data_IF_566390651242
#
_entry.id   IF_566390651242
#
_cell.length_a   1.000
_cell.length_b   1.000
_cell.length_c   1.000
_cell.angle_alpha   90.00
_cell.angle_beta   90.00
_cell.angle_gamma   90.00
#
_symmetry.space_group_name_H-M   'P 1'
#
loop_
_entity.id
_entity.type
_entity.pdbx_description
1 polymer ?
#
# COMPACT_ATOMS: atom_id res chain seq x y z
N UNK A 1 24.60 0.43 -27.72
CA UNK A 1 24.61 0.62 -26.06
C UNK A 1 24.31 -0.68 -25.31
N UNK A 2 24.70 -0.33 -24.28
CA UNK A 2 24.88 -1.76 -23.26
C UNK A 2 23.07 -1.72 -23.04
N UNK A 3 23.09 -3.01 -22.27
CA UNK A 3 21.72 -2.70 -21.58
C UNK A 3 22.11 -4.20 -20.98
N UNK A 4 21.62 -3.97 -19.73
CA UNK A 4 21.64 -5.20 -18.55
C UNK A 4 20.88 -5.91 -18.78
N UNK A 5 21.24 -7.46 -18.56
CA UNK A 5 20.10 -8.54 -17.91
C UNK A 5 19.90 -8.92 -16.83
N UNK A 6 20.04 -7.79 -16.33
CA UNK A 6 20.21 -8.49 -14.78
C UNK A 6 21.31 -7.40 -14.04
N UNK A 7 21.27 -7.75 -12.14
CA UNK A 7 21.93 -7.09 -11.83
C UNK A 7 23.61 -7.37 -11.67
N UNK A 8 23.64 -8.87 -12.05
CA UNK A 8 24.77 -9.54 -11.96
C UNK A 8 26.21 -8.94 -13.68
N UNK A 9 25.36 -8.41 -14.65
CA UNK A 9 25.85 -8.21 -15.79
C UNK A 9 26.58 -6.43 -15.23
N UNK A 10 26.17 -5.75 -14.16
CA UNK A 10 26.82 -4.22 -13.23
C UNK A 10 27.70 -4.72 -12.96
N UNK A 11 28.45 -6.18 -12.50
CA UNK A 11 29.97 -5.90 -12.08
C UNK A 11 31.11 -5.53 -12.51
N UNK A 12 31.48 -4.32 -11.75
CA UNK A 12 33.14 -3.62 -11.85
C UNK A 12 32.53 -2.74 -12.87
N UNK A 13 31.09 -2.27 -13.19
CA UNK A 13 30.50 -0.92 -14.14
C UNK A 13 30.53 0.37 -13.32
N UNK A 14 30.73 1.57 -14.17
CA UNK A 14 30.21 2.63 -13.72
C UNK A 14 28.81 2.87 -13.72
N UNK A 15 27.90 2.45 -12.69
CA UNK A 15 26.45 2.80 -12.77
C UNK A 15 26.06 3.71 -11.89
N UNK A 16 25.35 4.69 -12.39
CA UNK A 16 24.22 5.35 -11.58
C UNK A 16 23.42 5.31 -11.26
N UNK A 17 23.20 5.89 -9.62
CA UNK A 17 21.69 5.50 -9.30
C UNK A 17 20.98 6.83 -8.53
N UNK A 18 20.02 6.85 -9.58
CA UNK A 18 19.53 8.22 -9.80
C UNK A 18 17.83 8.54 -8.43
N UNK A 19 17.91 8.77 -7.59
CA UNK A 19 17.49 8.82 -6.37
C UNK A 19 17.72 7.65 -5.16
N UNK A 20 17.96 8.71 -4.51
CA UNK A 20 18.43 8.22 -3.16
C UNK A 20 17.71 8.13 -1.74
N UNK A 21 16.93 7.65 -2.20
CA UNK A 21 15.39 7.06 -0.84
C UNK A 21 15.76 6.00 -0.64
N UNK A 22 15.05 5.45 0.05
CA UNK A 22 14.98 3.95 0.56
C UNK A 22 15.47 2.69 -0.52
N UNK A 23 14.70 3.13 -1.90
CA UNK A 23 15.18 1.88 -3.05
C UNK A 23 16.97 2.17 -3.61
N UNK A 24 16.72 3.36 -3.30
CA UNK A 24 18.81 3.73 -4.08
C UNK A 24 19.25 3.33 -2.81
N UNK A 25 19.11 3.84 -1.53
CA UNK A 25 19.59 2.77 -0.49
C UNK A 25 20.44 1.37 -0.91
N UNK A 26 19.06 0.63 -0.92
CA UNK A 26 19.32 -0.87 -1.18
C UNK A 26 19.41 -1.17 -2.58
N UNK A 27 19.96 -0.17 -3.49
CA UNK A 27 20.09 -0.26 -4.84
C UNK A 27 22.01 -0.11 -5.20
N UNK A 28 22.03 0.90 -4.07
CA UNK A 28 23.32 1.15 -3.70
C UNK A 28 24.45 0.09 -3.04
N UNK A 29 23.65 -0.49 -2.10
CA UNK A 29 24.01 -1.99 -1.39
C UNK A 29 24.10 -2.62 -2.30
N UNK A 30 23.68 -3.60 -3.13
CA UNK A 30 23.54 -4.38 -3.73
C UNK A 30 25.03 -4.11 -4.58
N UNK A 31 24.61 -2.93 -5.40
CA UNK A 31 25.99 -2.80 -6.29
C UNK A 31 27.12 -3.12 -5.57
N UNK A 32 27.41 -2.38 -5.05
CA UNK A 32 28.48 -2.21 -3.89
C UNK A 32 29.34 -4.00 -3.97
N UNK A 33 28.33 -4.50 -3.36
CA UNK A 33 28.68 -6.08 -3.02
C UNK A 33 28.61 -7.01 -4.32
N UNK A 34 28.68 -6.16 -5.47
CA UNK A 34 28.75 -6.73 -6.72
C UNK A 34 30.23 -6.10 -7.34
N UNK A 35 31.11 -5.04 -6.64
CA UNK A 35 32.10 -4.28 -7.07
C UNK A 35 31.96 -3.24 -8.26
N UNK A 36 30.48 -2.65 -8.56
CA UNK A 36 30.37 -1.70 -9.44
C UNK A 36 30.63 -0.30 -8.70
N UNK A 37 30.87 0.68 -9.53
CA UNK A 37 31.31 1.87 -8.99
C UNK A 37 29.76 2.99 -9.11
N UNK A 38 29.46 3.07 -7.67
CA UNK A 38 28.15 4.06 -7.97
C UNK A 38 28.43 5.31 -7.94
N UNK A 39 27.72 5.98 -9.20
CA UNK A 39 27.22 7.78 -8.87
C UNK A 39 26.36 7.97 -8.50
N UNK A 40 26.34 8.56 -7.33
CA UNK A 40 24.91 8.44 -6.59
C UNK A 40 24.13 10.27 -7.12
N UNK A 41 23.20 9.98 -7.15
CA UNK A 41 22.46 11.71 -7.87
C UNK A 41 20.65 11.91 -6.98
N UNK A 42 20.67 12.60 -6.51
CA UNK A 42 18.92 13.34 -5.88
C UNK A 42 18.79 14.27 -6.56
N UNK A 43 17.58 14.62 -6.38
CA UNK A 43 16.54 16.01 -6.85
C UNK A 43 17.05 16.90 -4.97
N UNK A 44 17.18 15.99 -4.04
CA UNK A 44 16.90 16.37 -2.63
C UNK A 44 18.27 16.70 -2.48
N UNK A 45 18.74 17.97 -2.40
CA UNK A 45 20.62 18.56 -1.62
C UNK A 45 20.67 17.96 -0.23
N UNK A 46 19.55 17.80 0.58
CA UNK A 46 20.05 17.29 1.86
C UNK A 46 20.26 15.79 1.58
N UNK A 47 19.88 14.98 0.43
CA UNK A 47 20.78 13.47 0.34
C UNK A 47 21.91 13.02 0.55
N UNK A 48 22.76 14.35 1.03
CA UNK A 48 24.04 14.15 1.22
C UNK A 48 24.79 13.68 -0.30
N UNK A 49 24.01 13.64 -1.64
CA UNK A 49 24.89 12.70 -3.06
C UNK A 49 24.85 14.39 -3.99
N UNK A 50 25.19 14.13 -5.13
CA UNK A 50 25.26 14.82 -5.64
C UNK A 50 23.93 15.51 -6.35
N UNK A 51 23.48 16.57 -6.02
CA UNK A 51 22.44 17.13 -6.71
C UNK A 51 22.15 17.21 -8.17
N UNK A 52 20.56 16.71 -8.51
CA UNK A 52 20.51 16.36 -10.46
C UNK A 52 21.11 17.82 -11.18
N UNK A 53 20.48 19.26 -10.50
CA UNK A 53 20.37 20.79 -10.83
C UNK A 53 21.96 20.77 -11.05
N UNK A 54 23.08 20.52 -10.35
CA UNK A 54 24.49 20.95 -9.93
C UNK A 54 25.58 19.51 -10.78
N UNK A 55 25.38 19.15 -11.90
CA UNK A 55 26.01 18.39 -12.40
C UNK A 55 25.82 16.49 -12.10
N UNK A 56 24.39 16.68 -11.71
CA UNK A 56 24.34 15.13 -11.31
C UNK A 56 23.98 14.59 -12.56
N UNK A 57 23.30 15.40 -13.79
CA UNK A 57 22.96 14.72 -15.00
C UNK A 57 24.01 14.68 -15.38
N UNK A 58 25.15 15.15 -16.22
CA UNK A 58 26.03 14.88 -15.91
C UNK A 58 27.29 14.04 -15.45
N UNK A 59 26.89 13.86 -14.47
CA UNK A 59 27.75 12.85 -13.95
C UNK A 59 26.81 11.37 -14.18
N UNK A 60 25.65 11.06 -14.69
CA UNK A 60 25.06 10.16 -14.86
C UNK A 60 24.94 9.68 -15.92
N UNK A 61 25.25 10.93 -17.08
CA UNK A 61 25.53 10.36 -18.44
C UNK A 61 27.04 10.05 -18.74
N UNK A 62 27.85 9.94 -17.81
CA UNK A 62 28.71 9.08 -18.09
C UNK A 62 28.85 7.63 -18.06
N UNK A 63 28.08 7.26 -16.83
CA UNK A 63 28.19 6.28 -16.72
C UNK A 63 27.37 4.99 -17.58
N UNK A 64 27.86 3.53 -17.38
CA UNK A 64 27.59 2.87 -18.33
C UNK A 64 26.37 2.31 -18.32
N UNK A 65 25.21 2.46 -17.45
CA UNK A 65 24.02 1.99 -17.22
C UNK A 65 23.31 3.47 -15.90
N UNK A 66 22.36 3.67 -15.56
CA UNK A 66 21.41 4.44 -14.81
C UNK A 66 20.45 3.49 -14.13
N UNK A 67 20.55 2.98 -12.85
CA UNK A 67 19.08 2.78 -12.41
C UNK A 67 18.60 3.89 -11.64
N UNK A 68 17.24 3.89 -11.80
CA UNK A 68 16.32 5.13 -11.59
C UNK A 68 15.44 4.44 -10.53
N UNK A 69 15.45 5.31 -9.64
CA UNK A 69 14.31 5.13 -8.14
C UNK A 69 12.67 5.62 -8.91
N UNK A 70 11.73 5.07 -7.99
CA UNK A 70 10.49 4.57 -9.07
C UNK A 70 9.95 6.19 -8.75
N UNK A 71 10.14 6.87 -7.82
CA UNK A 71 9.46 8.36 -7.54
C UNK A 71 9.91 9.38 -8.46
N UNK A 72 11.05 9.17 -9.30
CA UNK A 72 11.30 9.81 -10.68
C UNK A 72 10.31 9.20 -11.38
N UNK A 73 10.07 10.19 -12.24
CA UNK A 73 8.89 10.02 -13.06
C UNK A 73 9.93 9.96 -14.66
N UNK A 74 9.64 8.59 -15.25
CA UNK A 74 10.66 8.36 -16.52
C UNK A 74 10.22 9.63 -17.86
N UNK A 75 8.81 10.15 -17.44
CA UNK A 75 8.81 11.16 -18.74
C UNK A 75 9.35 12.38 -18.46
N UNK A 76 10.08 12.78 -17.18
CA UNK A 76 10.69 13.97 -16.77
C UNK A 76 11.56 13.81 -17.96
N UNK A 77 12.03 15.57 -18.36
CA UNK A 77 12.50 15.86 -19.53
C UNK A 77 14.03 15.40 -19.20
N UNK A 78 14.47 15.68 -18.22
CA UNK A 78 15.83 14.96 -18.25
C UNK A 78 16.05 13.60 -17.80
N UNK A 79 15.36 12.70 -17.50
CA UNK A 79 15.10 11.52 -17.78
C UNK A 79 15.03 11.13 -18.87
N UNK A 80 14.55 11.47 -20.25
CA UNK A 80 14.09 11.68 -21.45
C UNK A 80 15.35 11.86 -22.21
N UNK A 81 16.21 13.16 -21.56
CA UNK A 81 17.41 13.08 -22.23
C UNK A 81 18.36 12.43 -21.84
N UNK A 82 18.29 11.93 -20.79
CA UNK A 82 19.41 10.77 -20.15
C UNK A 82 19.24 9.55 -20.70
N UNK A 83 18.57 8.97 -21.32
CA UNK A 83 18.29 7.88 -21.76
C UNK A 83 18.65 8.20 -23.74
N UNK A 84 18.53 9.42 -23.65
CA UNK A 84 19.28 9.48 -25.47
C UNK A 84 20.34 9.54 -25.15
N UNK A 85 21.18 9.28 -24.01
CA UNK A 85 23.05 9.22 -23.72
C UNK A 85 23.13 7.70 -22.95
N UNK A 86 22.31 7.05 -22.11
CA UNK A 86 23.05 5.86 -21.08
C UNK A 86 21.60 5.33 -21.14
N UNK A 87 21.65 4.09 -21.10
CA UNK A 87 20.60 3.34 -20.59
C UNK A 87 20.44 3.77 -19.31
N UNK A 88 18.85 3.56 -19.15
CA UNK A 88 17.91 3.42 -17.94
C UNK A 88 16.98 2.74 -17.63
N UNK A 89 17.37 2.17 -16.56
CA UNK A 89 16.48 0.87 -15.79
C UNK A 89 16.33 1.29 -14.54
N UNK A 90 15.56 0.48 -13.59
CA UNK A 90 15.09 -0.05 -12.37
C UNK A 90 15.51 -0.68 -11.76
N UNK A 91 15.95 -0.83 -10.73
CA UNK A 91 16.16 -1.95 -9.34
C UNK A 91 15.37 -3.09 -9.96
N UNK A 92 14.09 -3.13 -9.47
CA UNK A 92 13.13 -4.03 -9.71
C UNK A 92 13.30 -4.72 -11.13
N UNK A 93 13.48 -3.77 -12.32
CA UNK A 93 13.88 -4.71 -13.48
C UNK A 93 14.58 -5.44 -13.33
N UNK A 94 15.85 -5.16 -12.67
CA UNK A 94 17.20 -5.72 -12.95
C UNK A 94 16.67 -6.98 -12.25
N UNK A 95 16.74 -7.03 -10.68
CA UNK A 95 16.10 -7.99 -10.04
C UNK A 95 15.20 -8.76 -10.82
N UNK A 96 13.92 -8.46 -11.42
CA UNK A 96 13.25 -9.72 -12.43
C UNK A 96 13.41 -10.08 -13.54
N UNK A 97 15.14 -9.72 -14.17
CA UNK A 97 15.20 -10.37 -14.98
C UNK A 97 16.18 -11.69 -14.48
N UNK A 98 17.15 -11.35 -13.24
CA UNK A 98 18.18 -12.32 -12.67
C UNK A 98 16.87 -13.64 -12.02
N UNK A 99 15.07 -12.96 -11.71
CA UNK A 99 15.13 -13.86 -10.64
C UNK A 99 14.68 -15.38 -11.33
N UNK A 100 14.05 -16.17 -10.43
CA UNK A 100 13.22 -17.06 -10.93
C UNK A 100 11.58 -16.80 -10.67
N UNK A 101 11.01 -16.23 -11.62
CA UNK A 101 10.38 -15.43 -11.69
C UNK A 101 8.82 -16.87 -11.70
N UNK A 102 9.17 -18.07 -11.74
CA UNK A 102 8.63 -19.09 -11.96
C UNK A 102 7.90 -18.82 -10.06
N UNK A 103 8.34 -18.45 -9.19
CA UNK A 103 7.87 -18.53 -7.73
C UNK A 103 8.64 -16.78 -7.34
N UNK A 104 8.05 -15.89 -8.26
CA UNK A 104 7.05 -14.88 -8.17
C UNK A 104 5.54 -14.61 -8.40
N UNK A 105 5.44 -13.85 -7.08
CA UNK A 105 3.79 -13.22 -7.51
C UNK A 105 4.10 -12.03 -7.34
N UNK A 106 3.70 -10.98 -8.14
CA UNK A 106 3.41 -9.40 -8.57
C UNK A 106 2.05 -8.72 -8.18
N UNK A 107 1.81 -8.04 -7.26
CA UNK A 107 0.61 -7.78 -6.80
C UNK A 107 0.50 -6.45 -6.59
N UNK A 108 -0.23 -6.12 -8.02
CA UNK A 108 -0.33 -4.50 -7.93
C UNK A 108 -1.88 -3.92 -7.69
N UNK A 109 -2.38 -2.86 -8.23
CA UNK A 109 -3.77 -2.06 -7.69
C UNK A 109 -3.79 -0.69 -7.68
N UNK A 110 -4.84 0.09 -7.42
CA UNK A 110 -4.82 0.91 -6.87
C UNK A 110 -5.00 0.78 -5.38
N UNK A 111 -5.93 0.03 -4.72
CA UNK A 111 -6.39 -0.16 -3.49
C UNK A 111 -6.16 -1.82 -3.37
N UNK A 112 -6.28 -2.22 -1.90
CA UNK A 112 -6.23 -3.85 -1.68
C UNK A 112 -4.49 -4.60 -1.90
N UNK A 113 -3.36 -3.50 -2.43
CA UNK A 113 -2.25 -4.54 -2.61
C UNK A 113 -1.66 -5.17 -1.72
N UNK A 114 -1.42 -4.01 -0.67
CA UNK A 114 -0.89 -4.52 0.52
C UNK A 114 -1.74 -5.60 1.64
N UNK A 115 -3.29 -5.50 1.68
CA UNK A 115 -4.28 -6.70 2.29
C UNK A 115 -3.85 -8.01 1.52
N UNK A 116 -4.10 -7.62 -0.07
CA UNK A 116 -3.82 -9.24 -0.65
C UNK A 116 -1.94 -9.60 -0.84
N UNK A 117 -1.48 -8.72 -0.72
CA UNK A 117 0.14 -9.63 -0.58
C UNK A 117 -0.14 -10.24 0.81
N UNK A 118 -0.04 -9.50 2.24
CA UNK A 118 -0.35 -10.37 3.13
C UNK A 118 -1.35 -11.83 3.33
N UNK A 119 -2.68 -11.73 2.54
CA UNK A 119 -3.33 -12.83 2.43
C UNK A 119 -2.61 -13.68 1.46
N UNK A 120 -1.96 -13.77 0.55
CA UNK A 120 -1.10 -14.37 -0.36
C UNK A 120 -0.22 -15.21 0.33
N UNK A 121 0.71 -14.46 0.88
CA UNK A 121 1.67 -14.24 1.80
C UNK A 121 1.13 -15.82 2.87
N UNK A 122 0.16 -15.52 3.91
CA UNK A 122 -0.40 -16.08 4.75
C UNK A 122 -0.93 -17.35 4.38
N UNK A 123 -1.54 -17.59 2.85
CA UNK A 123 -2.25 -18.90 2.16
C UNK A 123 -1.01 -19.54 2.00
N UNK A 124 -0.24 -18.84 1.77
CA UNK A 124 0.96 -19.65 1.29
C UNK A 124 1.41 -20.50 2.49
N UNK A 125 1.83 -20.14 3.71
CA UNK A 125 1.92 -20.50 5.05
C UNK A 125 0.99 -21.15 5.38
N UNK A 126 -0.13 -21.42 5.57
CA UNK A 126 -1.35 -22.52 5.25
C UNK A 126 -0.81 -23.32 5.02
N UNK A 127 -0.35 -23.64 3.81
CA UNK A 127 -0.29 -24.96 2.94
C UNK A 127 1.36 -25.08 3.33
N UNK A 128 2.23 -24.98 4.14
CA UNK A 128 3.63 -25.32 4.45
C UNK A 128 4.36 -24.78 3.21
N UNK A 129 4.47 -23.89 2.52
CA UNK A 129 4.83 -22.83 1.95
C UNK A 129 5.91 -22.11 2.70
N UNK A 130 7.28 -21.59 1.93
CA UNK A 130 7.80 -20.93 2.61
C UNK A 130 7.76 -19.23 1.23
N UNK A 131 7.63 -18.25 2.15
CA UNK A 131 7.20 -17.26 1.26
C UNK A 131 7.91 -15.82 2.15
N UNK A 132 7.83 -14.55 1.19
CA UNK A 132 8.25 -13.45 1.82
C UNK A 132 7.56 -12.18 1.15
N UNK A 133 7.09 -11.15 2.28
CA UNK A 133 6.55 -10.23 1.42
C UNK A 133 7.54 -8.92 1.47
N UNK A 134 7.63 -8.73 -0.14
CA UNK A 134 8.44 -7.81 -0.49
C UNK A 134 8.10 -6.99 -1.41
N UNK A 135 8.71 -5.57 -1.82
CA UNK A 135 8.50 -4.07 -2.56
C UNK A 135 7.93 -3.39 -1.78
N UNK A 136 7.24 -3.03 -2.31
CA UNK A 136 6.41 -1.66 -1.83
C UNK A 136 5.61 -1.75 -0.33
N UNK A 137 6.00 -3.01 0.19
CA UNK A 137 5.18 -3.55 1.88
C UNK A 137 6.57 -4.21 1.82
N UNK A 138 7.45 -3.60 2.87
CA UNK A 138 8.56 -4.41 3.64
C UNK A 138 9.72 -4.02 2.50
N UNK A 139 10.83 -4.96 2.38
CA UNK A 139 12.02 -4.38 1.98
C UNK A 139 12.41 -5.21 0.56
N UNK A 140 12.69 -4.00 0.01
CA UNK A 140 13.09 -4.44 -1.67
C UNK A 140 13.42 -5.58 -1.97
N UNK A 141 12.78 -6.50 -2.72
CA UNK A 141 13.04 -7.60 -3.63
C UNK A 141 14.49 -8.21 -3.45
N UNK A 142 15.75 -6.64 -4.02
CA UNK A 142 16.89 -6.90 -4.32
C UNK A 142 17.98 -6.13 -3.31
N UNK A 143 17.27 -5.91 -2.24
CA UNK A 143 17.97 -5.76 -1.14
C UNK A 143 19.09 -6.53 -0.48
N UNK A 144 20.25 -6.41 0.34
CA UNK A 144 21.29 -7.33 0.23
C UNK A 144 20.95 -8.38 1.55
N UNK A 145 19.73 -7.98 2.12
CA UNK A 145 19.60 -8.47 3.34
C UNK A 145 18.42 -9.84 2.94
N UNK A 146 17.88 -9.87 2.31
CA UNK A 146 16.60 -10.12 1.38
C UNK A 146 17.12 -11.44 0.76
N UNK A 147 16.90 -12.94 0.84
CA UNK A 147 17.19 -14.07 0.49
C UNK A 147 15.93 -14.77 -0.55
N UNK A 148 16.19 -13.67 -1.51
CA UNK A 148 15.26 -14.70 -2.47
C UNK A 148 15.23 -15.57 -3.13
N UNK A 149 16.44 -16.42 -3.05
CA UNK A 149 16.44 -18.14 -3.43
C UNK A 149 15.80 -18.75 -3.06
N UNK A 150 15.09 -18.59 -1.92
CA UNK A 150 14.21 -19.83 -1.20
C UNK A 150 12.51 -19.43 -0.95
N UNK A 151 11.41 -20.28 -1.04
CA UNK A 151 10.62 -20.11 -1.17
C UNK A 151 9.56 -18.87 -2.42
N UNK A 152 8.59 -18.43 -1.97
CA UNK A 152 7.72 -17.68 -2.95
C UNK A 152 8.36 -15.93 -2.52
N UNK A 153 8.46 -15.24 -3.52
CA UNK A 153 8.24 -14.12 -3.39
C UNK A 153 6.91 -13.17 -3.53
N UNK A 154 6.33 -12.54 -2.89
CA UNK A 154 5.28 -11.90 -2.71
C UNK A 154 5.58 -10.73 -3.15
N UNK A 155 5.44 -9.68 -4.17
CA UNK A 155 5.94 -8.44 -4.13
C UNK A 155 5.13 -7.88 -5.03
N UNK A 156 4.63 -6.47 -3.49
CA UNK A 156 3.93 -6.01 -3.93
C UNK A 156 4.71 -4.57 -4.86
N UNK A 157 3.63 -4.08 -5.96
CA UNK A 157 4.82 -3.35 -6.98
C UNK A 157 3.31 -2.19 -7.26
N UNK A 158 4.14 -0.93 -6.96
CA UNK A 158 3.71 0.29 -6.92
C UNK A 158 3.43 0.66 -8.92
N UNK A 159 2.41 1.72 -8.67
CA UNK A 159 1.91 1.83 -10.31
C UNK A 159 3.59 2.92 -10.92
N UNK A 160 4.39 3.23 -9.77
CA UNK A 160 5.99 4.08 -10.39
C UNK A 160 6.33 3.19 -10.78
N UNK A 161 7.08 1.51 -10.26
CA UNK A 161 7.77 0.54 -11.05
C UNK A 161 7.02 0.01 -11.90
N UNK A 162 5.95 -0.30 -12.17
CA UNK A 162 5.24 -0.97 -13.36
C UNK A 162 5.83 -0.50 -14.37
N UNK A 163 6.16 0.81 -14.52
CA UNK A 163 6.30 1.80 -15.49
C UNK A 163 7.61 1.07 -16.00
N UNK A 164 8.89 0.71 -15.52
CA UNK A 164 10.45 0.63 -15.32
C UNK A 164 10.55 -1.04 -16.04
N UNK A 165 9.30 -1.74 -15.92
CA UNK A 165 9.62 -3.44 -15.91
C UNK A 165 9.20 -3.74 -17.30
N UNK A 166 10.43 -4.88 -18.10
CA UNK A 166 10.33 -4.99 -19.09
C UNK A 166 10.16 -6.33 -19.14
N UNK A 167 10.06 -7.37 -18.05
CA UNK A 167 9.90 -8.71 -17.91
C UNK A 167 8.89 -8.64 -16.70
N UNK A 168 7.85 -9.83 -16.23
CA UNK A 168 6.82 -9.86 -15.60
C UNK A 168 6.86 -11.29 -14.34
N UNK A 169 6.89 -10.75 -13.86
CA UNK A 169 5.80 -12.42 -12.55
C UNK A 169 5.36 -13.03 -13.29
N UNK A 170 5.23 -14.81 -13.06
CA UNK A 170 4.88 -15.58 -13.97
C UNK A 170 3.36 -15.17 -13.34
N UNK A 171 2.68 -14.98 -12.40
CA UNK A 171 1.59 -15.07 -11.79
C UNK A 171 1.39 -13.51 -10.78
N UNK A 172 0.37 -12.07 -11.77
CA UNK A 172 0.12 -11.09 -11.40
C UNK A 172 -1.16 -10.67 -11.08
N UNK A 173 -1.24 -10.23 -10.30
CA UNK A 173 -3.15 -9.74 -8.99
C UNK A 173 -2.57 -8.42 -9.47
N UNK A 174 -4.18 -8.08 -9.97
CA UNK A 174 -4.34 -6.38 -10.26
C UNK A 174 -5.84 -6.30 -9.15
N UNK A 175 -5.64 -5.79 -7.81
CA UNK A 175 -6.37 -5.77 -7.20
C UNK A 175 -7.68 -4.56 -7.70
N UNK A 176 -7.22 -3.49 -7.95
CA UNK A 176 -8.17 -2.82 -8.21
C UNK A 176 -8.13 -1.88 -9.24
N UNK A 177 -8.65 -0.74 -10.11
CA UNK A 177 -8.17 0.02 -10.73
C UNK A 177 -8.83 1.40 -10.97
N UNK A 178 -8.43 2.35 -10.29
CA UNK A 178 -8.95 3.67 -9.98
C UNK A 178 -7.96 4.62 -10.02
N UNK A 179 -8.07 5.63 -9.30
CA UNK A 179 -7.35 7.17 -10.05
C UNK A 179 -6.23 7.47 -8.81
N UNK A 180 -5.20 7.50 -9.11
CA UNK A 180 -4.09 8.14 -7.67
C UNK A 180 -2.88 8.58 -8.57
N UNK A 181 -2.02 9.18 -8.26
CA UNK A 181 -0.95 10.15 -8.48
C UNK A 181 -0.95 10.44 -9.74
N UNK A 182 -2.04 11.18 -10.26
CA UNK A 182 -2.11 11.59 -11.21
C UNK A 182 -1.33 12.46 -12.33
N UNK A 183 -0.64 13.48 -10.93
CA UNK A 183 0.74 14.72 -11.72
C UNK A 183 1.48 13.40 -11.84
N UNK A 184 1.77 12.57 -11.34
CA UNK A 184 2.88 12.24 -11.73
C UNK A 184 3.06 11.35 -13.01
N UNK A 185 1.77 10.56 -13.02
CA UNK A 185 1.25 9.74 -14.46
C UNK A 185 1.01 10.85 -15.53
N UNK A 186 0.66 11.78 -15.55
CA UNK A 186 0.05 12.75 -16.42
C UNK A 186 -1.46 12.41 -16.69
N UNK A 187 -1.98 12.01 -16.15
CA UNK A 187 -3.22 11.66 -16.14
C UNK A 187 -4.25 10.18 -16.13
N UNK A 188 -5.49 10.42 -15.70
CA UNK A 188 -6.00 9.08 -15.45
C UNK A 188 -5.61 8.51 -16.67
N UNK A 189 -5.87 8.35 -17.57
CA UNK A 189 -5.23 7.14 -19.03
C UNK A 189 -4.24 7.05 -19.29
N UNK A 190 -3.64 7.64 -18.62
CA UNK A 190 -2.02 7.30 -18.10
C UNK A 190 -1.60 6.48 -16.62
N UNK A 191 -2.32 6.40 -15.87
CA UNK A 191 -2.05 5.88 -14.74
C UNK A 191 -2.20 4.15 -14.76
N UNK A 192 -3.54 4.23 -15.74
CA UNK A 192 -4.29 2.98 -15.73
C UNK A 192 -3.54 2.53 -16.82
N UNK A 193 -2.89 3.09 -18.06
CA UNK A 193 -2.11 2.33 -18.88
C UNK A 193 -0.53 1.44 -18.25
N UNK A 194 -0.02 2.52 -16.94
CA UNK A 194 1.60 2.26 -16.35
C UNK A 194 1.00 1.66 -15.80
N UNK A 195 0.05 1.11 -14.96
CA UNK A 195 -0.08 -0.05 -14.53
C UNK A 195 -0.43 -1.26 -14.60
N UNK A 196 -1.28 -1.83 -15.91
CA UNK A 196 -1.68 -2.54 -16.64
C UNK A 196 -0.38 -3.13 -17.26
N UNK A 197 0.74 -2.19 -17.46
CA UNK A 197 2.15 -2.48 -18.21
C UNK A 197 2.53 -3.58 -17.30
N UNK A 198 2.35 -3.74 -16.02
CA UNK A 198 2.96 -5.37 -15.13
C UNK A 198 2.34 -6.63 -16.27
N UNK A 199 1.17 -6.53 -16.69
CA UNK A 199 0.11 -7.79 -16.91
C UNK A 199 0.94 -8.34 -18.58
N UNK A 200 1.23 -7.18 -19.32
CA UNK A 200 2.27 -7.31 -20.79
C UNK A 200 3.26 -7.33 -20.35
N UNK A 201 3.76 -7.08 -19.71
CA UNK A 201 5.83 -7.57 -19.75
C UNK A 201 5.87 -8.89 -19.65
N UNK A 202 6.91 -9.11 -20.53
CA UNK A 202 7.55 -10.54 -21.26
C UNK A 202 7.54 -11.29 -19.67
N UNK A 203 6.79 -12.56 -20.29
CA UNK A 203 6.63 -13.80 -18.85
C UNK A 203 5.32 -13.61 -18.08
N UNK A 204 4.56 -12.98 -18.00
CA UNK A 204 3.01 -12.89 -17.53
C UNK A 204 2.19 -14.39 -17.68
N UNK A 205 2.04 -15.45 -17.33
CA UNK A 205 1.58 -16.56 -17.54
C UNK A 205 0.21 -16.17 -17.18
N UNK A 206 -0.36 -15.95 -15.91
CA UNK A 206 -2.02 -15.70 -15.40
C UNK A 206 -1.70 -14.19 -14.94
N UNK A 207 -3.17 -13.28 -15.38
CA UNK A 207 -3.30 -11.99 -14.34
C UNK A 207 -4.89 -12.16 -13.87
N UNK A 208 -4.60 -11.93 -12.64
CA UNK A 208 -5.64 -12.06 -11.54
C UNK A 208 -6.25 -11.10 -11.36
N UNK A 209 -7.54 -10.81 -11.78
CA UNK A 209 -8.19 -9.28 -11.56
C UNK A 209 -9.39 -10.02 -10.65
N UNK A 210 -10.40 -8.83 -9.95
CA UNK A 210 -11.71 -8.67 -9.11
C UNK A 210 -12.93 -8.62 -10.14
N UNK A 211 -13.84 -9.33 -10.42
CA UNK A 211 -15.24 -9.09 -11.11
C UNK A 211 -15.70 -7.97 -11.26
N UNK A 212 -14.82 -7.07 -11.16
CA UNK A 212 -15.13 -5.25 -11.50
C UNK A 212 -15.39 -4.67 -12.38
N UNK A 213 -16.24 -3.97 -12.90
CA UNK A 213 -16.23 -3.15 -14.38
C UNK A 213 -14.90 -2.60 -15.07
N UNK A 214 -14.49 -2.29 -14.02
CA UNK A 214 -13.19 -1.17 -14.35
C UNK A 214 -12.18 -2.03 -14.66
N UNK A 215 -12.21 -3.00 -14.43
CA UNK A 215 -11.11 -3.90 -15.29
C UNK A 215 -11.77 -5.45 -15.76
N UNK A 216 -13.15 -5.75 -15.80
CA UNK A 216 -13.65 -6.58 -16.76
C UNK A 216 -13.66 -6.20 -18.28
N UNK A 217 -13.74 -4.72 -18.20
CA UNK A 217 -14.11 -3.97 -19.40
C UNK A 217 -12.59 -3.61 -20.40
N UNK A 218 -11.83 -4.50 -19.60
CA UNK A 218 -10.49 -4.06 -19.67
C UNK A 218 -9.47 -5.19 -20.15
N UNK A 219 -10.43 -6.56 -20.05
CA UNK A 219 -10.00 -7.97 -20.37
C UNK A 219 -8.91 -7.77 -21.50
N UNK A 220 -8.72 -7.45 -23.16
CA UNK A 220 -8.23 -7.35 -23.86
C UNK A 220 -6.86 -6.48 -23.57
N UNK A 221 -7.24 -5.48 -22.85
CA UNK A 221 -6.09 -4.68 -22.72
C UNK A 221 -4.83 -5.45 -21.48
N UNK A 222 -4.94 -6.71 -20.60
CA UNK A 222 -4.33 -7.57 -19.89
C UNK A 222 -3.87 -8.53 -20.74
N UNK A 223 -2.04 -8.88 -20.18
CA UNK A 223 -1.15 -9.86 -21.03
C UNK A 223 -1.27 -11.45 -20.13
N UNK A 224 -0.78 -12.36 -20.78
CA UNK A 224 -1.65 -13.98 -19.97
C UNK A 224 -2.59 -14.42 -20.20
N UNK A 225 -2.90 -15.31 -19.48
CA UNK A 225 -4.39 -16.10 -19.06
C UNK A 225 -4.96 -15.01 -17.78
N UNK A 226 -6.15 -14.96 -18.31
CA UNK A 226 -7.19 -13.49 -17.16
C UNK A 226 -7.99 -14.74 -16.70
N UNK A 227 -7.68 -14.41 -15.34
CA UNK A 227 -8.89 -15.25 -14.48
C UNK A 227 -9.36 -14.25 -14.11
N UNK A 228 -11.02 -13.94 -13.96
CA UNK A 228 -12.05 -13.01 -12.99
C UNK A 228 -11.96 -13.58 -11.67
N UNK A 229 -12.10 -12.83 -11.00
CA UNK A 229 -12.38 -13.88 -9.29
C UNK A 229 -13.80 -13.10 -8.75
N UNK A 230 -15.08 -13.64 -8.66
CA UNK A 230 -15.54 -12.83 -8.05
C UNK A 230 -15.37 -12.49 -6.45
N UNK A 231 -16.03 -12.53 -5.61
CA UNK A 231 -16.08 -11.88 -4.07
C UNK A 231 -16.32 -13.37 -3.28
N UNK A 232 -15.34 -13.57 -2.43
CA UNK A 232 -15.35 -14.33 -1.36
C UNK A 232 -16.95 -14.53 -0.77
N UNK A 233 -17.56 -15.73 -0.59
CA UNK A 233 -18.45 -15.76 -0.02
C UNK A 233 -18.72 -16.87 1.21
N UNK A 234 -17.26 -17.34 1.76
CA UNK A 234 -17.70 -17.99 2.79
C UNK A 234 -17.06 -17.56 4.06
N UNK A 235 -16.89 -16.30 4.54
CA UNK A 235 -17.14 -15.64 5.56
C UNK A 235 -15.75 -15.67 6.00
N UNK A 236 -14.67 -15.80 5.47
CA UNK A 236 -12.80 -16.23 6.00
C UNK A 236 -12.71 -14.62 6.00
N UNK A 237 -12.41 -13.32 5.08
CA UNK A 237 -12.46 -12.12 5.67
C UNK A 237 -12.67 -11.63 6.76
N UNK A 238 -14.44 -12.16 7.48
CA UNK A 238 -14.65 -11.95 8.85
C UNK A 238 -14.18 -12.87 9.66
N UNK A 239 -13.50 -13.83 9.72
CA UNK A 239 -13.27 -14.53 10.53
C UNK A 239 -11.24 -14.32 10.55
N UNK A 240 -10.66 -14.00 9.53
CA UNK A 240 -9.27 -13.26 9.30
C UNK A 240 -9.09 -11.72 10.03
N UNK A 241 -10.45 -11.06 10.33
CA UNK A 241 -10.67 -9.75 10.88
C UNK A 241 -10.09 -8.75 10.16
N UNK A 242 -10.98 -9.01 8.93
CA UNK A 242 -11.25 -8.05 8.14
C UNK A 242 -12.16 -7.09 7.64
N UNK A 243 -12.27 -6.29 8.24
CA UNK A 243 -12.76 -4.73 7.90
C UNK A 243 -13.58 -4.42 6.11
N UNK A 244 -14.68 -4.47 6.43
CA UNK A 244 -15.44 -4.06 4.84
C UNK A 244 -15.74 -4.87 4.11
N UNK A 245 -16.35 -5.37 3.09
CA UNK A 245 -16.91 -5.97 2.01
C UNK A 245 -15.69 -6.27 0.57
N UNK A 246 -14.79 -5.14 0.34
CA UNK A 246 -13.92 -5.22 -0.44
C UNK A 246 -12.68 -6.45 -0.04
N UNK A 247 -12.81 -6.55 1.44
CA UNK A 247 -11.99 -7.95 1.73
C UNK A 247 -12.35 -9.07 1.08
N UNK A 248 -14.05 -9.50 1.09
CA UNK A 248 -14.28 -10.58 0.55
C UNK A 248 -13.47 -10.79 -0.73
N UNK A 249 -13.20 -9.68 -1.37
CA UNK A 249 -12.45 -9.43 -2.88
C UNK A 249 -10.95 -10.06 -3.05
N UNK A 250 -10.91 -9.33 -1.81
CA UNK A 250 -9.03 -9.17 -1.88
C UNK A 250 -8.72 -11.00 -0.94
N UNK A 251 -9.90 -11.63 -0.21
CA UNK A 251 -9.51 -13.33 0.04
C UNK A 251 -9.71 -14.22 -1.14
N UNK A 252 -10.85 -13.43 -1.95
CA UNK A 252 -11.08 -14.33 -3.02
C UNK A 252 -10.08 -14.38 -4.05
N UNK A 253 -9.86 -13.50 -4.41
CA UNK A 253 -8.12 -12.81 -5.12
C UNK A 253 -7.11 -13.98 -4.36
N UNK A 254 -6.77 -13.53 -3.49
CA UNK A 254 -5.55 -14.73 -2.77
C UNK A 254 -5.47 -15.96 -2.73
N UNK A 255 -6.87 -16.29 -2.59
CA UNK A 255 -7.29 -18.07 -2.84
C UNK A 255 -6.69 -18.09 -4.06
N UNK A 256 -7.18 -17.49 -5.01
CA UNK A 256 -6.73 -17.71 -6.50
C UNK A 256 -5.44 -17.47 -7.25
N UNK A 257 -4.89 -16.85 -6.40
CA UNK A 257 -3.60 -16.35 -6.46
C UNK A 257 -2.29 -17.76 -6.11
N UNK A 258 -2.78 -18.10 -4.50
CA UNK A 258 -2.43 -19.12 -4.43
C UNK A 258 -2.08 -20.61 -5.21
N UNK A 259 -4.16 -20.64 -5.82
CA UNK A 259 -4.27 -21.97 -5.83
C UNK A 259 -3.43 -22.23 -7.75
N UNK A 260 -3.36 -20.88 -8.42
CA UNK A 260 -2.22 -21.06 -9.78
C UNK A 260 -0.91 -20.76 -9.63
N UNK A 261 -0.57 -20.36 -8.29
CA UNK A 261 0.87 -20.66 -8.49
C UNK A 261 1.18 -21.95 -7.86
N UNK A 262 0.90 -22.32 -7.14
CA UNK A 262 1.37 -23.88 -6.43
C UNK A 262 0.46 -24.58 -6.99
N UNK A 263 -0.25 -24.64 -8.12
CA UNK A 263 -1.09 -25.62 -8.86
C UNK A 263 -1.83 -26.81 -8.14
N UNK A 264 -2.56 -26.17 -6.73
CA UNK A 264 -3.41 -26.73 -5.92
C UNK A 264 -4.94 -26.04 -6.34
N UNK A 265 -5.16 -27.39 -5.45
CA UNK A 265 -7.50 -26.88 -5.88
C UNK A 265 -7.97 -25.89 -4.93
N UNK A 266 -8.59 -24.83 -5.62
CA UNK A 266 -8.74 -23.63 -4.96
C UNK A 266 -9.87 -23.54 -3.47
N UNK A 267 -10.18 -25.10 -3.30
CA UNK A 267 -11.36 -25.40 -1.86
C UNK A 267 -9.87 -25.68 -1.26
N UNK A 268 -8.21 -26.59 -1.37
CA UNK A 268 -7.61 -26.53 -0.53
C UNK A 268 -7.03 -25.74 0.09
N UNK A 269 -6.48 -24.80 -0.32
CA UNK A 269 -6.72 -23.56 -0.37
C UNK A 269 -7.42 -22.65 0.65
N UNK A 270 -8.83 -22.52 0.35
CA UNK A 270 -9.55 -22.38 1.37
C UNK A 270 -9.81 -23.20 2.76
N UNK A 271 -9.87 -24.19 2.70
CA UNK A 271 -9.88 -24.69 3.56
C UNK A 271 -8.86 -24.80 4.81
N UNK A 272 -7.38 -24.62 3.96
CA UNK A 272 -6.23 -24.74 4.52
C UNK A 272 -5.81 -23.02 5.96
N UNK A 273 -6.56 -21.91 4.58
CA UNK A 273 -6.76 -20.79 5.40
C UNK A 273 -7.96 -20.44 6.12
N UNK A 274 -8.95 -21.22 6.44
CA UNK A 274 -9.86 -21.52 7.24
C UNK A 274 -9.24 -21.98 8.73
N UNK A 275 -8.67 -23.71 8.65
CA UNK A 275 -8.20 -23.71 9.53
C UNK A 275 -7.19 -23.17 10.57
N UNK A 276 -6.83 -22.42 9.77
CA UNK A 276 -5.29 -21.54 10.47
C UNK A 276 -5.89 -20.21 10.49
N UNK A 277 -6.78 -19.45 10.03
CA UNK A 277 -7.79 -17.91 10.25
C UNK A 277 -7.05 -17.63 11.80
N UNK A 278 -7.62 -18.21 12.90
CA UNK A 278 -6.85 -17.33 13.74
C UNK A 278 -5.34 -16.91 13.90
N UNK A 279 -4.54 -17.25 13.16
CA UNK A 279 -2.93 -16.92 13.05
C UNK A 279 -2.84 -15.59 12.28
N UNK A 280 -3.95 -15.50 11.83
CA UNK A 280 -3.56 -14.25 10.41
C UNK A 280 -3.42 -13.18 11.40
N UNK A 281 -2.58 -11.78 11.15
CA UNK A 281 -2.50 -10.35 11.63
C UNK A 281 -2.59 -9.73 10.65
N UNK A 282 -3.97 -8.89 10.55
CA UNK A 282 -4.20 -8.08 9.44
C UNK A 282 -2.83 -6.48 9.91
N UNK A 283 -2.65 -6.04 8.64
CA UNK A 283 -1.75 -5.02 8.54
C UNK A 283 -2.18 -3.84 9.53
N UNK A 284 -1.07 -3.34 10.43
CA UNK A 284 -1.56 -1.84 11.39
C UNK A 284 -1.76 -0.87 10.72
N UNK A 285 -2.70 -0.13 10.93
CA UNK A 285 -2.99 1.02 10.41
C UNK A 285 -3.92 1.04 9.12
N UNK A 286 -4.71 0.04 8.71
CA UNK A 286 -5.35 -0.34 7.51
C UNK A 286 -6.48 -1.08 8.17
N UNK A 287 -7.68 -0.09 8.80
CA UNK A 287 -8.65 -0.75 9.15
C UNK A 287 -8.63 -1.33 9.87
N UNK A 288 -8.22 -1.58 10.98
CA UNK A 288 -7.20 -2.64 11.65
C UNK A 288 -8.21 -2.57 13.60
N UNK A 289 -9.11 -3.84 13.78
CA UNK A 289 -9.85 -3.49 14.30
C UNK A 289 -8.79 -4.32 15.95
N UNK A 290 -8.63 -2.69 16.83
CA UNK A 290 -7.48 -2.77 17.81
C UNK A 290 -7.93 -3.65 19.30
N UNK A 291 -9.47 -3.03 19.60
CA UNK A 291 -10.03 -3.69 20.58
C UNK A 291 -11.45 -3.45 20.16
N UNK A 292 -12.34 -4.28 21.08
CA UNK A 292 -13.68 -4.01 21.37
C UNK A 292 -14.01 -4.29 22.65
N UNK A 293 -15.04 -2.76 22.92
CA UNK A 293 -15.54 -2.98 24.62
C UNK A 293 -16.97 -3.24 24.16
N UNK A 294 -18.03 -4.08 24.91
CA UNK A 294 -19.35 -4.34 25.85
C UNK A 294 -19.94 -3.68 26.60
N UNK A 295 -20.63 -3.34 26.57
CA UNK A 295 -21.44 -2.87 27.74
C UNK A 295 -23.55 -3.50 27.99
N UNK A 296 -23.68 -4.44 28.11
CA UNK A 296 -24.80 -5.00 27.68
C UNK A 296 -24.75 -5.29 26.31
N UNK A 297 -25.93 -4.68 25.94
CA UNK A 297 -25.60 -4.40 24.60
C UNK A 297 -25.33 -3.50 23.76
N UNK A 298 -24.71 -2.59 24.06
CA UNK A 298 -24.04 -1.61 23.47
C UNK A 298 -21.94 -2.13 23.30
N UNK A 299 -22.07 -1.95 22.10
CA UNK A 299 -20.80 -2.01 21.51
C UNK A 299 -19.71 -1.25 20.80
N UNK A 300 -18.52 -1.11 21.19
CA UNK A 300 -17.81 -0.03 20.90
C UNK A 300 -16.48 -0.60 20.14
N UNK A 301 -16.24 -0.35 18.77
CA UNK A 301 -15.42 -1.12 17.96
C UNK A 301 -14.59 0.30 17.79
N UNK A 302 -13.10 0.13 18.17
CA UNK A 302 -11.86 1.09 18.00
C UNK A 302 -11.06 0.19 17.10
N UNK A 303 -11.13 1.07 15.71
CA UNK A 303 -10.65 0.90 14.41
C UNK A 303 -8.88 1.93 14.20
N UNK A 304 -7.92 1.34 13.81
CA UNK A 304 -7.18 2.25 13.36
C UNK A 304 -6.84 1.54 11.39
N UNK A 305 -6.98 3.23 11.36
CA UNK A 305 -6.64 3.57 9.60
C UNK A 305 -5.79 4.51 9.50
N UNK A 306 -4.47 4.36 10.28
CA UNK A 306 -3.58 5.76 10.49
C UNK A 306 -2.72 5.50 9.31
N UNK A 307 -2.72 4.50 8.16
CA UNK A 307 -2.32 4.76 7.29
C UNK A 307 -3.25 6.14 5.87
N UNK A 308 -4.01 5.82 6.08
CA UNK A 308 -5.02 7.10 5.69
C UNK A 308 -4.69 8.21 5.75
N UNK A 309 -3.19 8.59 4.97
CA UNK A 309 -2.76 9.96 5.14
C UNK A 309 -3.28 10.95 3.71
N UNK A 310 -4.32 10.87 3.61
CA UNK A 310 -4.95 11.71 2.50
C UNK A 310 -6.78 11.55 2.47
N UNK A 311 -7.63 13.05 2.23
CA UNK A 311 -8.90 12.40 2.02
C UNK A 311 -9.38 11.15 1.64
N UNK A 312 -9.14 10.79 0.49
CA UNK A 312 -10.18 9.80 -0.31
C UNK A 312 -9.89 8.85 0.52
N UNK A 313 -8.50 8.14 1.58
CA UNK A 313 -8.80 6.78 2.10
C UNK A 313 -9.53 6.85 3.24
N UNK A 314 -9.68 8.11 3.91
CA UNK A 314 -10.66 8.31 4.71
C UNK A 314 -12.41 8.06 4.92
N UNK A 315 -12.37 8.98 3.56
CA UNK A 315 -13.41 8.36 2.55
C UNK A 315 -14.08 7.17 2.65
N UNK A 316 -13.66 7.09 2.05
CA UNK A 316 -13.06 4.68 2.05
C UNK A 316 -13.61 4.24 2.77
N UNK A 317 -12.79 4.27 4.12
CA UNK A 317 -13.38 4.23 5.50
C UNK A 317 -14.25 4.45 5.92
N UNK A 318 -15.00 5.81 6.16
CA UNK A 318 -16.33 5.79 6.10
C UNK A 318 -17.35 5.17 5.36
N UNK A 319 -16.91 4.91 4.31
CA UNK A 319 -18.05 3.76 3.31
C UNK A 319 -17.81 2.55 4.01
N UNK A 320 -17.28 1.80 5.01
CA UNK A 320 -16.89 0.74 5.54
C UNK A 320 -17.91 0.80 6.64
N UNK A 321 -18.55 1.64 7.39
CA UNK A 321 -19.67 2.03 8.51
C UNK A 321 -20.59 2.93 7.80
N UNK A 322 -21.07 2.83 7.16
CA UNK A 322 -21.99 3.57 6.67
C UNK A 322 -23.23 3.66 7.25
N UNK A 323 -23.40 2.72 7.83
CA UNK A 323 -24.96 2.17 8.98
C UNK A 323 -24.59 2.40 10.15
N UNK A 324 -22.73 2.79 10.83
CA UNK A 324 -22.51 2.65 12.06
C UNK A 324 -22.46 4.16 12.38
N UNK A 325 -22.83 4.63 13.40
CA UNK A 325 -22.67 5.59 14.35
C UNK A 325 -20.78 5.54 14.40
N UNK A 326 -20.28 6.82 13.59
CA UNK A 326 -18.64 7.13 13.89
C UNK A 326 -18.39 8.10 14.50
N UNK A 327 -17.38 8.04 15.51
CA UNK A 327 -16.36 9.23 16.31
C UNK A 327 -15.18 8.75 14.94
N UNK A 328 -14.97 9.79 13.63
CA UNK A 328 -13.98 10.44 13.37
C UNK A 328 -13.16 11.08 13.79
N UNK A 329 -11.76 10.65 13.96
CA UNK A 329 -10.66 11.01 14.66
C UNK A 329 -9.63 11.50 13.74
N UNK A 330 -9.22 12.79 12.90
CA UNK A 330 -8.78 13.26 12.23
C UNK A 330 -7.67 14.24 12.43
N UNK A 331 -6.45 14.69 11.60
CA UNK A 331 -5.41 15.59 11.81
C UNK A 331 -3.96 14.91 11.64
N UNK A 332 -3.06 16.02 11.65
CA UNK A 332 -1.37 15.55 11.13
C UNK A 332 -1.17 16.66 10.42
N UNK A 333 -0.39 16.53 9.67
CA UNK A 333 1.03 17.31 8.62
C UNK A 333 0.58 18.09 7.20
N UNK A 334 0.19 19.07 7.06
CA UNK A 334 -0.59 20.03 6.41
C UNK A 334 0.34 19.84 4.95
N UNK A 335 -0.11 19.08 3.69
CA UNK A 335 0.26 19.11 2.69
C UNK A 335 -0.30 20.30 0.96
N UNK A 336 -1.12 21.09 1.74
CA UNK A 336 -2.38 21.76 0.85
C UNK A 336 -3.31 21.49 0.15
N UNK A 337 -4.05 19.71 0.96
CA UNK A 337 -4.23 18.96 -0.13
C UNK A 337 -5.88 19.77 0.03
N UNK A 338 -7.34 19.56 -0.60
CA UNK A 338 -8.41 19.78 -0.31
C UNK A 338 -9.23 18.40 0.29
N UNK A 339 -10.00 18.76 1.14
CA UNK A 339 -10.60 18.21 1.78
C UNK A 339 -11.96 18.26 1.64
N UNK A 340 -12.51 19.05 0.92
CA UNK A 340 -14.10 18.86 0.23
C UNK A 340 -14.56 17.72 -0.06
N UNK A 341 -13.98 16.87 -0.80
CA UNK A 341 -14.33 15.34 -0.42
C UNK A 341 -14.88 14.78 0.66
N UNK A 342 -14.15 15.11 1.90
CA UNK A 342 -13.83 14.79 3.18
C UNK A 342 -15.02 15.07 3.78
N UNK A 343 -14.96 16.21 3.81
CA UNK A 343 -16.55 17.27 3.95
C UNK A 343 -17.72 16.73 3.47
N UNK A 344 -17.91 16.56 2.24
CA UNK A 344 -19.11 16.04 1.93
C UNK A 344 -19.26 14.48 2.00
N UNK A 345 -18.51 13.42 2.05
CA UNK A 345 -18.57 12.30 2.71
C UNK A 345 -19.18 12.06 4.01
N UNK A 346 -18.88 12.87 4.91
CA UNK A 346 -18.78 13.62 6.28
C UNK A 346 -20.05 13.99 6.50
N UNK A 347 -20.98 15.01 5.58
CA UNK A 347 -22.36 15.63 6.19
C UNK A 347 -23.15 14.56 5.37
N UNK A 348 -22.63 13.94 3.83
CA UNK A 348 -23.80 13.07 3.51
C UNK A 348 -24.56 11.59 4.15
N UNK A 349 -23.47 11.39 5.30
CA UNK A 349 -23.43 10.30 6.01
C UNK A 349 -25.23 9.82 6.65
N UNK A 350 -26.18 8.94 6.47
CA UNK A 350 -27.45 8.98 7.16
C UNK A 350 -26.87 9.00 8.73
N UNK A 351 -26.09 7.66 9.42
CA UNK A 351 -25.62 7.20 10.66
C UNK A 351 -25.06 8.48 11.32
N UNK A 352 -25.38 8.48 12.50
CA UNK A 352 -24.38 9.84 13.23
C UNK A 352 -22.79 9.85 13.26
N UNK A 353 -22.61 11.06 13.23
CA UNK A 353 -21.06 11.13 12.80
C UNK A 353 -20.70 12.32 13.83
N UNK A 354 -19.51 12.08 14.24
CA UNK A 354 -18.81 13.09 14.94
C UNK A 354 -17.59 13.06 14.66
N UNK A 355 -16.84 14.04 14.27
CA UNK A 355 -15.41 15.11 13.57
C UNK A 355 -14.57 15.12 14.99
N UNK A 356 -13.48 14.64 15.22
CA UNK A 356 -12.46 15.19 16.64
C UNK A 356 -11.56 15.45 15.52
N UNK A 357 -10.96 16.43 16.04
CA UNK A 357 -9.97 17.03 15.18
C UNK A 357 -8.82 17.41 16.05
N UNK A 358 -7.58 17.16 15.82
CA UNK A 358 -6.26 16.97 16.72
C UNK A 358 -5.41 18.34 15.77
N UNK A 359 -4.50 18.94 16.15
CA UNK A 359 -3.54 20.11 15.64
C UNK A 359 -3.99 20.88 14.74
N UNK A 360 -3.41 21.49 13.90
CA UNK A 360 -3.70 22.75 13.27
C UNK A 360 -4.69 22.41 11.74
N UNK A 361 -3.97 21.02 11.03
CA UNK A 361 -4.66 20.06 10.12
C UNK A 361 -6.50 20.13 10.57
N UNK A 362 -6.11 19.25 11.73
CA UNK A 362 -7.27 18.79 12.24
C UNK A 362 -8.17 19.78 12.37
N UNK A 363 -7.78 21.00 12.76
CA UNK A 363 -8.89 22.33 12.79
C UNK A 363 -9.27 22.97 11.52
N UNK A 364 -8.58 22.67 10.40
CA UNK A 364 -8.34 23.04 9.03
C UNK A 364 -9.35 22.13 8.38
N UNK A 365 -9.17 21.16 8.85
CA UNK A 365 -10.79 19.84 8.25
C UNK A 365 -12.01 20.07 8.84
N UNK A 366 -11.85 20.71 10.23
CA UNK A 366 -12.92 20.86 10.64
C UNK A 366 -13.90 22.10 10.28
N UNK A 367 -13.02 23.31 9.75
CA UNK A 367 -13.63 24.21 9.35
C UNK A 367 -14.45 23.98 8.32
N UNK A 368 -13.50 22.74 6.90
CA UNK A 368 -13.70 22.58 5.91
C UNK A 368 -15.13 21.79 6.18
N UNK A 369 -15.52 21.05 7.34
CA UNK A 369 -16.64 20.77 7.36
C UNK A 369 -17.54 21.12 8.01
N UNK A 370 -17.46 22.51 9.08
CA UNK A 370 -18.40 23.18 9.17
C UNK A 370 -18.71 24.17 8.32
N UNK A 371 -18.24 24.30 7.01
CA UNK A 371 -18.85 25.27 5.87
C UNK A 371 -19.45 23.80 5.14
N UNK A 372 -19.29 23.22 4.66
CA UNK A 372 -19.71 21.56 3.94
C UNK A 372 -21.20 21.09 4.88
N UNK A 373 -21.20 20.82 5.97
CA UNK A 373 -21.82 20.21 6.52
C UNK A 373 -22.30 20.81 8.32
N UNK A 374 -22.66 21.76 8.46
CA UNK A 374 -22.77 22.89 9.60
C UNK A 374 -23.39 21.71 10.74
N UNK A 375 -24.70 20.59 10.42
CA UNK A 375 -24.88 19.60 11.38
C UNK A 375 -24.06 18.89 12.22
N UNK A 376 -22.88 18.68 11.50
CA UNK A 376 -21.77 17.77 11.98
C UNK A 376 -21.52 18.57 13.64
N UNK A 377 -21.46 17.58 14.61
CA UNK A 377 -20.89 17.98 16.02
C UNK A 377 -19.64 17.15 15.76
N UNK A 378 -18.90 18.70 15.71
CA UNK A 378 -17.11 19.22 15.97
C UNK A 378 -16.42 19.30 17.43
N UNK A 379 -15.35 18.47 17.88
CA UNK A 379 -14.48 18.83 19.11
C UNK A 379 -13.31 18.60 18.60
N UNK A 380 -12.60 19.67 19.29
CA UNK A 380 -11.19 19.47 19.19
C UNK A 380 -10.23 18.67 20.55
N UNK A 381 -9.83 18.36 20.11
CA UNK A 381 -9.00 17.22 20.99
C UNK A 381 -7.45 17.38 21.50
N UNK A 382 -6.88 17.72 22.74
CA UNK A 382 -5.49 17.96 22.71
C UNK A 382 -4.70 16.94 22.43
N UNK A 383 -4.52 15.88 22.18
CA UNK A 383 -4.34 14.71 21.78
C UNK A 383 -5.27 13.07 21.55
N UNK A 384 -4.74 12.38 21.44
CA UNK A 384 -5.09 10.79 21.40
C UNK A 384 -5.77 10.15 22.58
N UNK A 385 -5.76 10.66 23.38
CA UNK A 385 -5.99 10.27 25.10
C UNK A 385 -7.38 11.27 25.21
N UNK A 386 -7.48 12.28 24.85
CA UNK A 386 -8.13 13.56 24.76
C UNK A 386 -9.38 12.87 23.43
N UNK A 387 -9.23 12.33 22.41
CA UNK A 387 -9.68 12.30 20.98
C UNK A 387 -10.59 10.64 21.44
N UNK A 388 -9.66 9.72 22.13
CA UNK A 388 -10.56 8.77 22.72
C UNK A 388 -11.98 8.64 23.46
N UNK A 389 -11.28 9.70 24.84
CA UNK A 389 -12.42 9.78 25.56
C UNK A 389 -13.29 10.74 24.71
N UNK A 390 -13.30 11.96 23.83
CA UNK A 390 -14.49 12.35 23.66
C UNK A 390 -14.83 11.16 22.52
N UNK A 391 -14.69 10.51 21.57
CA UNK A 391 -15.37 10.08 20.73
C UNK A 391 -15.80 8.56 21.84
N UNK A 392 -15.31 8.29 22.69
CA UNK A 392 -16.58 7.19 23.93
C UNK A 392 -17.98 7.86 24.18
N UNK A 393 -17.56 9.55 24.86
CA UNK A 393 -18.53 9.91 25.35
C UNK A 393 -19.84 10.13 24.22
N UNK A 394 -19.50 10.41 22.88
CA UNK A 394 -20.02 10.28 22.08
C UNK A 394 -21.11 9.57 21.55
N UNK A 395 -20.55 8.70 21.53
CA UNK A 395 -20.80 7.39 21.20
C UNK A 395 -21.32 6.35 22.20
N UNK A 396 -22.28 7.40 22.84
CA UNK A 396 -23.39 6.59 24.22
C UNK A 396 -23.73 5.31 24.02
N UNK A 397 -24.61 5.04 23.02
CA UNK A 397 -25.00 3.83 22.44
C UNK A 397 -24.25 2.84 21.85
N UNK A 398 -22.93 3.04 21.63
CA UNK A 398 -22.60 2.19 20.67
C UNK A 398 -21.91 2.83 19.50
N UNK A 399 -21.20 2.15 18.79
CA UNK A 399 -20.67 2.37 17.20
C UNK A 399 -19.06 2.54 17.15
N UNK A 400 -18.62 3.23 16.67
CA UNK A 400 -16.97 2.86 15.84
C UNK A 400 -16.21 4.07 16.45
N UNK A 401 -15.13 4.20 17.25
CA UNK A 401 -14.14 5.00 17.61
C UNK A 401 -13.22 4.68 16.07
N UNK A 402 -13.25 5.73 15.34
CA UNK A 402 -12.45 5.81 14.05
C UNK A 402 -10.87 6.48 14.04
N UNK A 403 -9.96 6.09 14.17
CA UNK A 403 -8.89 6.75 13.69
C UNK A 403 -8.57 6.96 12.03
N UNK A 404 -8.85 7.61 11.28
CA UNK A 404 -8.69 7.75 9.85
C UNK A 404 -8.30 8.93 9.36
N UNK A 405 -6.77 9.55 10.24
CA UNK A 405 -6.25 10.53 9.64
C UNK A 405 -6.64 11.95 8.83
N UNK A 406 -6.69 11.32 7.56
CA UNK A 406 -6.84 12.35 6.15
C UNK A 406 -6.00 13.50 5.62
N UNK A 407 -4.66 13.17 6.91
CA UNK A 407 -3.07 13.53 6.67
C UNK A 407 -2.18 13.18 7.16
N UNK A 408 -0.73 12.99 6.83
CA UNK A 408 0.31 12.25 7.23
C UNK A 408 0.75 12.62 8.96
N UNK A 409 1.55 11.67 9.29
CA UNK A 409 1.95 11.93 10.95
C UNK A 409 2.93 13.14 11.40
N UNK A 410 3.35 13.35 10.39
CA UNK A 410 4.73 14.23 10.60
C UNK A 410 4.85 15.65 11.60
N UNK A 411 3.56 15.85 11.72
CA UNK A 411 3.15 17.14 12.96
C UNK A 411 3.84 17.20 13.84
N UNK A 412 3.33 15.54 14.69
CA UNK A 412 3.69 15.31 16.35
C UNK A 412 4.28 13.75 16.33
N UNK A 413 4.25 12.95 15.31
CA UNK A 413 4.89 11.67 15.23
C UNK A 413 6.25 11.47 13.92
N UNK A 414 7.10 10.74 14.27
CA UNK A 414 7.86 10.37 13.30
C UNK A 414 7.20 9.59 12.10
N UNK A 415 6.25 8.79 12.30
CA UNK A 415 5.58 8.50 11.02
C UNK A 415 4.13 7.39 11.70
N UNK A 416 3.78 7.31 10.71
CA UNK A 416 2.16 6.76 11.37
C UNK A 416 2.10 5.74 12.01
N UNK A 417 3.13 4.42 11.78
CA UNK A 417 3.19 3.74 12.92
C UNK A 417 3.24 4.46 14.35
N UNK A 418 4.25 5.26 14.55
CA UNK A 418 3.87 5.82 16.31
C UNK A 418 2.17 6.81 16.34
N UNK A 419 2.05 6.47 15.63
CA UNK A 419 0.69 7.05 15.50
C UNK A 419 -0.32 6.29 16.08
N UNK A 420 -0.34 5.37 15.29
CA UNK A 420 -1.22 3.98 15.16
C UNK A 420 -0.62 3.54 16.60
N UNK A 421 0.25 3.61 17.01
CA UNK A 421 0.82 2.94 18.77
C UNK A 421 0.29 3.43 19.66
N UNK A 422 0.28 4.92 19.35
CA UNK A 422 -0.07 5.89 20.55
C UNK A 422 -1.91 5.93 20.79
N UNK A 423 -2.36 5.62 19.48
CA UNK A 423 -3.86 5.41 19.07
C UNK A 423 -3.91 4.10 20.24
N UNK A 424 -3.38 3.08 19.63
CA UNK A 424 -3.81 1.96 20.38
C UNK A 424 -3.28 1.96 21.93
N UNK A 425 -2.67 2.71 22.61
CA UNK A 425 -1.83 3.08 23.94
C UNK A 425 -3.65 3.76 24.62
N UNK A 426 -3.67 4.75 23.91
CA UNK A 426 -5.01 5.19 24.58
C UNK A 426 -6.15 4.46 24.74
N UNK A 427 -6.62 3.65 23.96
CA UNK A 427 -7.34 2.62 23.87
C UNK A 427 -7.57 1.98 24.86
N UNK A 428 -6.01 1.60 25.10
CA UNK A 428 -6.10 0.50 26.08
C UNK A 428 -6.49 0.94 27.71
N UNK A 429 -6.02 2.34 28.05
CA UNK A 429 -5.39 2.98 28.74
C UNK A 429 -7.36 3.18 29.36
N UNK A 430 -8.12 3.12 28.40
CA UNK A 430 -9.86 3.52 29.22
C UNK A 430 -10.49 2.15 28.60
N UNK A 431 -10.03 1.20 27.91
CA UNK A 431 -10.52 0.13 27.93
C UNK A 431 -10.32 -0.83 28.89
N UNK A 432 -9.27 -0.65 30.30
CA UNK A 432 -9.03 -1.53 30.78
C UNK A 432 -8.39 -2.78 30.31
N UNK A 433 -7.23 -4.02 30.62
CA UNK A 433 -7.08 -4.86 30.28
C UNK A 433 -7.80 -6.22 29.81
N UNK A 434 -9.22 -5.50 28.96
CA UNK A 434 -10.17 -6.39 28.63
C UNK A 434 -9.62 -7.14 27.21
N UNK A 435 -9.73 -8.50 27.71
CA UNK A 435 -8.85 -9.65 27.49
C UNK A 435 -9.35 -9.58 25.84
N UNK A 436 -8.21 -10.23 24.70
CA UNK A 436 -8.86 -10.66 23.90
C UNK A 436 -10.08 -11.35 24.04
N UNK A 437 -10.76 -11.00 23.83
CA UNK A 437 -12.38 -12.37 23.91
C UNK A 437 -11.77 -13.37 22.75
N UNK A 438 -10.87 -14.08 23.31
CA UNK A 438 -11.12 -15.85 23.02
C UNK A 438 -12.46 -15.99 22.77
N UNK A 439 -13.04 -16.15 21.96
CA UNK A 439 -14.23 -17.13 21.35
C UNK A 439 -15.42 -16.56 21.65
N UNK A 440 -16.46 -17.55 21.08
CA UNK A 440 -16.05 -18.36 19.79
C UNK A 440 -16.70 -18.02 18.32
#
# INVERSE_FOLDING_TARGET
MFRPTGFADLAGRRVGVFGYGIEGHSTESRLRLLGAHCVLVDDDPDAGVLVTGDGGLEALATCDVVVKSPGIARRRRDVLELESRVPVTSALNLWLLDADRSRVIGVTGTKGKSTTTALVDFFLGCLGEHSQRLGNIGLPPYDPSVDTSVGWCVVEISSYQCVDVTVSPRVVVVTSLGADHLDWHGGLAQYQRDKLSLTRAAGAHVTIVPDVTELTSRIDELGGEVVVVPPDDSGLASRLHLLGAHNDQNVAIAIETVARATGRDRREVLQAALAHADGFEPLAGRLTLIARERDGERTWRYVDDGLATAPLPTVAALEVFADDPVALIVGGFDRGVDYGPLARAVGDRRAATTLITTGDVGARIGATVAANAPAVTQYAAADLDDAVGYARAFLAEGGVVLLSPAAPSFDHYRNWEARSADFARAVRARTGSLGRDSNP
#
